data_IF_790502540508
#
_entry.id   IF_790502540508
#
_cell.length_a   1.000
_cell.length_b   1.000
_cell.length_c   1.000
_cell.angle_alpha   90.00
_cell.angle_beta   90.00
_cell.angle_gamma   90.00
#
_symmetry.space_group_name_H-M   'P 1'
#
loop_
_entity.id
_entity.type
_entity.pdbx_description
1 polymer ?
#
# COMPACT_ATOMS: atom_id res chain seq x y z
N UNK A 1 11.42 48.56 -14.83
CA UNK A 1 10.91 47.45 -13.62
C UNK A 1 9.85 47.41 -13.45
N UNK A 2 9.61 45.71 -13.95
CA UNK A 2 8.37 45.09 -14.21
C UNK A 2 8.11 44.27 -12.79
N UNK A 3 7.25 44.62 -11.75
CA UNK A 3 7.12 43.76 -10.72
C UNK A 3 5.73 42.97 -11.38
N UNK A 4 6.55 41.58 -11.28
CA UNK A 4 5.91 40.37 -11.46
C UNK A 4 4.74 40.30 -10.37
N UNK A 5 3.78 40.53 -10.51
CA UNK A 5 2.46 40.11 -9.12
C UNK A 5 2.24 38.40 -9.89
N UNK A 6 2.93 37.97 -9.01
CA UNK A 6 2.86 36.46 -8.71
C UNK A 6 0.82 36.38 -7.73
N UNK A 7 0.04 36.09 -8.46
CA UNK A 7 -0.98 36.05 -7.87
C UNK A 7 -0.95 34.53 -6.74
N UNK A 8 -0.59 34.70 -5.93
CA UNK A 8 -0.18 33.22 -5.29
C UNK A 8 -1.99 33.32 -4.74
N UNK A 9 -2.61 32.13 -5.36
CA UNK A 9 -3.48 31.42 -5.01
C UNK A 9 -3.32 30.29 -3.58
N UNK A 10 -3.89 30.83 -2.41
CA UNK A 10 -3.39 30.10 -1.43
C UNK A 10 -3.68 28.70 -1.22
N UNK A 11 -2.40 28.01 -1.48
CA UNK A 11 -2.27 26.62 -1.45
C UNK A 11 -3.15 25.94 -0.57
N UNK A 12 -4.66 25.20 -0.50
CA UNK A 12 -5.42 25.16 -0.07
C UNK A 12 -5.01 23.71 0.64
N UNK A 13 -3.94 23.23 1.36
CA UNK A 13 -4.10 21.31 1.70
C UNK A 13 -5.34 20.92 1.97
N UNK A 14 -6.28 20.40 1.59
CA UNK A 14 -7.14 19.98 2.08
C UNK A 14 -6.93 18.74 3.15
N UNK A 15 -7.36 18.46 4.35
CA UNK A 15 -7.17 17.82 5.26
C UNK A 15 -8.11 16.63 4.89
N UNK A 16 -7.69 15.88 5.13
CA UNK A 16 -8.23 14.28 5.01
C UNK A 16 -9.33 13.88 6.22
N UNK A 17 -10.63 13.54 5.39
CA UNK A 17 -11.71 13.13 5.61
C UNK A 17 -11.35 11.98 7.44
N UNK A 18 -11.44 12.56 8.96
CA UNK A 18 -10.82 10.90 9.13
C UNK A 18 -11.84 10.02 9.78
N UNK A 19 -13.07 10.13 8.70
CA UNK A 19 -13.97 8.52 8.97
C UNK A 19 -13.14 7.76 7.55
N UNK A 20 -12.46 8.33 7.11
CA UNK A 20 -11.80 7.36 5.48
C UNK A 20 -10.60 7.20 6.14
N UNK A 21 -9.57 7.28 7.47
CA UNK A 21 -8.80 6.76 7.63
C UNK A 21 -9.18 5.43 8.80
N UNK A 22 -8.44 4.58 8.76
CA UNK A 22 -8.09 3.40 10.20
C UNK A 22 -8.71 4.71 11.82
N UNK A 23 -9.50 3.93 12.69
CA UNK A 23 -9.75 5.02 13.62
C UNK A 23 -9.19 3.95 14.99
N UNK A 24 -8.01 4.97 15.63
CA UNK A 24 -7.30 3.94 16.76
C UNK A 24 -6.17 2.88 16.91
N UNK A 25 -6.21 2.41 17.55
CA UNK A 25 -5.20 1.28 17.50
C UNK A 25 -5.93 0.28 18.24
N UNK A 26 -6.24 -1.06 17.41
CA UNK A 26 -6.63 -2.50 17.79
C UNK A 26 -5.93 -2.93 18.76
N UNK A 27 -5.98 -2.91 19.76
CA UNK A 27 -6.30 -3.27 21.63
C UNK A 27 -4.86 -4.92 21.44
N UNK A 28 -5.35 -5.29 20.43
CA UNK A 28 -4.82 -6.74 20.03
C UNK A 28 -3.39 -6.76 19.66
N UNK A 29 -3.27 -5.63 18.75
CA UNK A 29 -1.91 -5.72 17.84
C UNK A 29 -1.20 -4.48 18.16
N UNK A 30 0.10 -5.43 18.90
CA UNK A 30 0.90 -4.35 19.49
C UNK A 30 2.11 -3.56 18.67
N UNK A 31 2.03 -3.84 17.25
CA UNK A 31 2.60 -2.95 16.59
C UNK A 31 2.07 -1.76 16.58
N UNK A 32 0.64 -1.93 15.92
CA UNK A 32 0.05 -0.35 15.58
C UNK A 32 0.04 0.11 17.08
N UNK A 33 0.09 -0.44 18.20
CA UNK A 33 0.55 0.54 19.27
C UNK A 33 1.67 1.53 19.65
N UNK A 34 2.71 1.11 18.85
CA UNK A 34 4.19 1.18 18.73
C UNK A 34 4.13 2.58 18.00
N UNK A 35 3.54 2.92 17.35
CA UNK A 35 3.41 3.71 15.70
C UNK A 35 2.51 4.74 16.26
N UNK A 36 1.34 4.75 16.96
CA UNK A 36 0.72 5.85 16.94
C UNK A 36 1.50 7.00 18.55
N UNK A 37 1.42 8.23 18.14
CA UNK A 37 2.09 9.25 18.61
C UNK A 37 1.08 9.20 20.18
N UNK A 38 1.82 9.16 20.98
CA UNK A 38 1.18 9.12 22.76
C UNK A 38 0.57 10.53 23.10
N UNK A 39 1.04 11.36 22.15
CA UNK A 39 0.78 13.14 22.49
C UNK A 39 0.16 13.70 21.10
N UNK A 40 -0.16 15.00 21.35
CA UNK A 40 -1.09 15.42 20.25
C UNK A 40 -0.21 15.70 19.21
N UNK A 41 -0.69 15.47 17.94
CA UNK A 41 0.58 16.24 17.24
C UNK A 41 0.49 17.89 16.96
N UNK A 42 1.69 18.43 17.32
CA UNK A 42 1.84 20.13 17.26
C UNK A 42 2.51 20.21 15.58
N UNK A 43 1.74 20.91 15.19
CA UNK A 43 2.13 21.79 13.98
C UNK A 43 3.62 22.43 14.19
N UNK A 44 4.17 22.22 13.18
CA UNK A 44 5.23 23.31 13.32
C UNK A 44 5.28 23.81 11.61
N UNK A 45 5.70 24.96 11.05
CA UNK A 45 5.97 25.70 10.19
C UNK A 45 7.12 24.76 9.60
N UNK A 46 6.90 24.77 7.67
CA UNK A 46 7.82 24.11 7.17
C UNK A 46 9.19 25.00 7.14
N UNK A 47 9.90 24.17 7.35
CA UNK A 47 11.36 24.32 6.96
C UNK A 47 12.04 23.60 5.99
N UNK A 48 13.54 24.85 5.77
CA UNK A 48 14.15 24.05 4.24
C UNK A 48 14.50 22.38 4.27
N UNK A 49 14.74 22.01 5.13
CA UNK A 49 14.70 20.24 5.37
C UNK A 49 13.52 19.70 4.65
N UNK A 50 12.65 19.85 5.14
CA UNK A 50 11.21 19.50 4.44
C UNK A 50 11.65 19.15 3.34
N UNK A 51 11.58 20.63 2.41
CA UNK A 51 11.94 20.90 1.06
C UNK A 51 12.41 19.82 0.71
N UNK A 52 13.49 19.35 1.20
CA UNK A 52 14.77 18.81 0.22
C UNK A 52 14.89 17.06 0.75
N UNK A 53 13.86 16.90 1.43
CA UNK A 53 13.75 15.10 2.00
C UNK A 53 14.19 14.28 1.95
N UNK A 54 14.33 13.20 2.02
CA UNK A 54 15.69 11.82 1.86
C UNK A 54 15.47 11.29 0.44
N UNK A 55 16.55 11.50 0.01
CA UNK A 55 16.87 11.04 -1.59
C UNK A 55 16.82 9.68 -1.72
N UNK A 56 15.83 9.29 -2.56
CA UNK A 56 15.05 8.07 -2.80
C UNK A 56 15.87 7.22 -3.80
N UNK A 57 16.73 8.10 -4.45
CA UNK A 57 17.64 7.45 -5.63
C UNK A 57 17.91 6.07 -5.45
N UNK A 58 18.22 6.04 -4.42
CA UNK A 58 18.59 4.57 -3.76
C UNK A 58 17.94 3.41 -4.54
N UNK A 59 16.41 3.88 -4.14
CA UNK A 59 15.23 2.75 -4.40
C UNK A 59 15.33 2.63 -5.74
N UNK A 60 15.40 3.45 -6.99
CA UNK A 60 15.40 3.21 -8.13
C UNK A 60 16.62 2.20 -8.66
N UNK A 61 17.53 1.49 -7.85
CA UNK A 61 18.68 0.77 -8.23
C UNK A 61 18.12 -0.53 -8.23
N UNK A 62 17.11 -1.17 -7.63
CA UNK A 62 16.64 -2.45 -7.82
C UNK A 62 14.96 -2.93 -8.04
N UNK A 63 14.86 -2.48 -9.28
CA UNK A 63 13.46 -2.33 -10.06
C UNK A 63 12.98 -3.62 -10.36
N UNK A 64 11.84 -4.24 -9.48
CA UNK A 64 11.32 -5.55 -9.65
C UNK A 64 9.55 -5.42 -10.13
N UNK A 65 9.46 -6.10 -10.90
CA UNK A 65 7.57 -6.21 -11.19
C UNK A 65 7.34 -7.18 -11.12
N UNK A 66 8.25 -8.67 -11.13
CA UNK A 66 7.81 -10.19 -10.91
C UNK A 66 8.32 -10.52 -9.39
N UNK A 67 7.30 -11.46 -9.13
CA UNK A 67 7.99 -12.12 -7.45
C UNK A 67 7.52 -13.28 -7.90
N UNK A 68 6.81 -13.77 -8.89
CA UNK A 68 6.14 -15.34 -9.02
C UNK A 68 7.38 -16.40 -9.44
N UNK A 69 8.83 -16.21 -9.35
CA UNK A 69 9.66 -17.01 -9.40
C UNK A 69 11.06 -16.44 -9.75
N UNK A 70 11.99 -17.59 -10.05
CA UNK A 70 13.72 -17.20 -10.04
C UNK A 70 13.75 -17.60 -11.23
N UNK A 71 14.09 -17.04 -12.59
CA UNK A 71 14.42 -17.79 -13.85
C UNK A 71 13.45 -18.87 -14.25
N UNK A 72 13.60 -20.17 -14.09
CA UNK A 72 12.82 -21.09 -14.38
C UNK A 72 12.21 -21.45 -13.41
N UNK A 73 12.24 -21.06 -12.41
CA UNK A 73 11.53 -22.19 -11.11
C UNK A 73 10.49 -20.59 -10.91
N UNK A 74 9.07 -21.48 -10.51
CA UNK A 74 8.17 -20.73 -10.06
C UNK A 74 7.70 -21.43 -8.92
N UNK A 75 7.31 -19.60 -7.82
CA UNK A 75 6.63 -19.41 -6.88
C UNK A 75 5.36 -20.59 -6.41
N UNK A 76 4.96 -21.33 -6.00
CA UNK A 76 4.02 -21.54 -5.18
C UNK A 76 2.66 -21.08 -4.75
N UNK A 77 1.78 -21.50 -5.57
CA UNK A 77 0.60 -20.89 -5.40
C UNK A 77 -0.42 -20.41 -6.81
N UNK A 78 -1.51 -19.54 -6.52
CA UNK A 78 -2.40 -19.00 -7.61
C UNK A 78 -2.01 -17.80 -8.19
N UNK A 79 -1.07 -17.73 -9.48
CA UNK A 79 -0.41 -16.77 -10.31
C UNK A 79 -1.84 -15.59 -10.25
N UNK A 80 -1.05 -14.23 -10.17
CA UNK A 80 -1.86 -13.40 -10.20
C UNK A 80 -1.25 -11.73 -10.92
N UNK A 81 -1.79 -11.08 -11.25
CA UNK A 81 -1.41 -9.77 -12.21
C UNK A 81 -1.97 -8.70 -11.53
N UNK A 82 -1.16 -8.12 -10.93
CA UNK A 82 -2.19 -6.48 -10.31
C UNK A 82 -1.56 -5.40 -10.94
N UNK A 83 -2.49 -4.39 -11.86
CA UNK A 83 -2.49 -3.32 -12.07
C UNK A 83 -2.73 -2.31 -11.50
N UNK A 84 -1.91 -1.83 -10.66
CA UNK A 84 -2.17 -0.85 -9.78
C UNK A 84 -1.83 0.57 -10.59
N UNK A 85 -2.64 1.70 -10.39
CA UNK A 85 -2.76 2.97 -11.47
C UNK A 85 -2.22 4.44 -9.59
N UNK A 86 -1.45 4.69 -9.84
CA UNK A 86 -1.07 6.19 -9.22
C UNK A 86 -1.83 7.43 -9.62
N UNK A 87 -2.72 7.36 -8.81
CA UNK A 87 -3.66 9.07 -9.23
C UNK A 87 -3.78 9.96 -7.96
N UNK A 88 -4.02 11.15 -8.15
CA UNK A 88 -4.24 12.47 -7.37
C UNK A 88 -5.51 12.75 -6.97
N UNK A 89 -6.19 13.34 -6.22
CA UNK A 89 -7.84 13.55 -6.16
C UNK A 89 -8.57 13.60 -7.58
N UNK A 90 -7.67 14.10 -8.30
CA UNK A 90 -8.77 14.63 -9.44
C UNK A 90 -8.84 13.11 -10.47
N UNK A 91 -8.14 12.45 -10.08
CA UNK A 91 -7.78 10.75 -11.19
C UNK A 91 -6.81 10.98 -11.71
N UNK A 92 -6.19 12.26 -12.29
CA UNK A 92 -4.90 12.73 -13.16
C UNK A 92 -3.58 11.65 -12.33
N UNK A 93 -3.09 10.94 -13.51
CA UNK A 93 -1.94 10.16 -13.26
C UNK A 93 -0.64 10.37 -12.95
N UNK A 94 0.01 9.73 -11.81
CA UNK A 94 1.58 10.45 -11.50
C UNK A 94 2.43 9.41 -11.85
N UNK A 95 3.21 9.79 -12.68
CA UNK A 95 4.03 9.26 -13.47
C UNK A 95 5.35 9.58 -12.90
N UNK A 96 6.25 8.70 -12.72
CA UNK A 96 7.67 8.68 -12.07
C UNK A 96 7.54 8.49 -10.81
N UNK A 97 6.29 7.80 -10.43
CA UNK A 97 6.08 7.23 -8.64
C UNK A 97 6.84 6.36 -8.23
N UNK A 98 7.58 6.19 -7.21
CA UNK A 98 7.89 4.75 -6.65
C UNK A 98 7.09 4.00 -6.02
N UNK A 99 6.57 2.97 -5.99
CA UNK A 99 5.70 2.39 -5.83
C UNK A 99 6.17 0.38 -5.31
N UNK A 100 6.43 0.45 -3.97
CA UNK A 100 7.28 -0.56 -3.34
C UNK A 100 5.39 -1.22 -2.89
N UNK A 101 5.92 -2.59 -3.27
CA UNK A 101 5.20 -3.89 -2.54
C UNK A 101 5.14 -5.36 -2.14
N UNK A 102 4.52 -5.08 -1.17
CA UNK A 102 5.28 -6.60 -0.23
C UNK A 102 4.21 -7.76 0.00
N UNK A 103 4.27 -8.46 0.09
CA UNK A 103 3.02 -9.75 1.13
C UNK A 103 3.87 -10.97 1.26
N UNK A 104 2.74 -11.92 1.78
CA UNK A 104 3.32 -13.30 2.37
C UNK A 104 2.89 -14.23 1.21
N UNK A 105 3.94 -15.46 1.12
CA UNK A 105 3.98 -16.25 0.26
C UNK A 105 2.28 -16.81 0.38
N UNK A 106 1.97 -18.02 -0.53
CA UNK A 106 0.61 -18.80 -0.79
C UNK A 106 0.31 -19.10 0.61
N UNK A 107 1.49 -19.59 1.22
CA UNK A 107 0.99 -20.10 2.72
C UNK A 107 1.28 -19.08 4.15
N UNK A 108 1.18 -18.29 3.38
CA UNK A 108 0.81 -17.01 4.89
C UNK A 108 2.06 -16.49 5.41
N UNK A 109 3.73 -17.07 5.00
CA UNK A 109 4.58 -16.76 5.26
C UNK A 109 5.44 -15.71 4.82
N UNK A 110 5.54 -14.81 5.59
CA UNK A 110 6.82 -13.26 5.00
C UNK A 110 8.19 -13.91 4.89
N UNK A 111 9.20 -13.29 4.01
CA UNK A 111 10.45 -13.67 4.15
C UNK A 111 10.89 -12.65 4.89
N UNK A 112 10.70 -12.58 6.75
CA UNK A 112 11.02 -11.40 7.48
C UNK A 112 11.64 -12.50 8.97
N UNK A 113 12.69 -11.92 9.49
CA UNK A 113 13.16 -12.56 10.30
C UNK A 113 12.27 -12.47 11.69
N UNK A 114 11.50 -11.29 11.97
CA UNK A 114 10.41 -11.18 12.83
C UNK A 114 9.03 -12.23 12.25
N UNK A 115 9.23 -12.69 11.15
CA UNK A 115 7.69 -13.65 11.45
C UNK A 115 7.49 -14.96 12.12
N UNK A 116 6.87 -15.31 12.89
CA UNK A 116 7.17 -16.25 13.46
C UNK A 116 6.13 -17.06 13.49
N UNK A 117 5.73 -17.52 11.84
CA UNK A 117 4.59 -18.49 11.70
C UNK A 117 5.43 -19.40 11.41
N UNK A 118 4.78 -20.47 11.85
CA UNK A 118 5.67 -21.78 11.32
C UNK A 118 4.93 -22.76 9.89
N UNK A 119 4.40 -21.54 9.01
CA UNK A 119 3.97 -21.82 7.46
C UNK A 119 5.39 -22.11 6.89
N UNK A 120 5.38 -22.84 5.53
CA UNK A 120 6.75 -22.74 4.81
C UNK A 120 7.22 -21.85 4.05
N UNK A 121 8.45 -21.48 4.30
CA UNK A 121 9.28 -20.63 3.55
C UNK A 121 8.84 -21.02 1.89
N UNK A 122 8.54 -20.26 0.88
CA UNK A 122 8.79 -20.26 -0.81
C UNK A 122 10.05 -19.96 -1.08
N UNK A 123 11.39 -21.02 -1.38
CA UNK A 123 12.60 -20.11 -2.04
C UNK A 123 12.28 -19.78 -3.08
N UNK A 124 11.71 -19.78 -3.91
CA UNK A 124 11.04 -19.16 -5.47
C UNK A 124 10.48 -17.92 -5.37
N UNK A 125 9.87 -17.40 -4.05
CA UNK A 125 8.94 -16.11 -3.90
C UNK A 125 9.87 -15.01 -3.34
N UNK A 126 10.03 -13.90 -4.20
CA UNK A 126 10.61 -12.71 -3.95
C UNK A 126 10.06 -12.35 -2.74
N UNK A 127 9.19 -11.87 -2.13
CA UNK A 127 8.35 -11.06 -1.14
C UNK A 127 7.78 -9.64 -1.71
N UNK A 128 9.06 -9.24 -1.99
CA UNK A 128 8.90 -7.68 -2.13
C UNK A 128 9.43 -7.12 -3.66
N UNK A 129 8.45 -6.09 -4.14
CA UNK A 129 8.73 -5.85 -5.49
C UNK A 129 9.02 -4.15 -5.55
N UNK A 130 9.59 -3.49 -6.21
CA UNK A 130 9.54 -1.78 -6.39
C UNK A 130 9.24 -1.69 -7.76
N UNK A 131 8.80 -0.85 -8.47
CA UNK A 131 8.13 -0.56 -9.59
C UNK A 131 8.29 1.16 -9.37
N UNK A 132 8.08 1.98 -11.05
CA UNK A 132 8.17 3.25 -10.87
C UNK A 132 6.62 3.35 -12.07
N UNK A 133 6.25 4.00 -11.73
CA UNK A 133 4.95 4.30 -12.56
C UNK A 133 5.25 4.86 -14.08
N UNK A 134 4.73 4.29 -14.99
CA UNK A 134 4.96 5.08 -16.52
C UNK A 134 3.61 6.31 -16.63
N UNK A 135 3.92 6.84 -17.79
CA UNK A 135 2.99 8.08 -18.10
C UNK A 135 1.49 8.07 -17.44
N UNK A 136 0.89 6.78 -17.66
CA UNK A 136 -0.44 6.48 -17.72
C UNK A 136 -1.06 6.79 -16.06
N UNK A 137 0.57 6.68 -15.41
CA UNK A 137 0.52 6.19 -13.23
C UNK A 137 0.42 4.69 -13.16
N UNK A 138 0.36 4.06 -14.26
CA UNK A 138 0.53 2.40 -14.04
C UNK A 138 1.87 1.79 -13.57
N UNK A 139 1.70 0.73 -12.98
CA UNK A 139 2.57 0.00 -12.74
C UNK A 139 1.82 -1.54 -12.76
N UNK A 140 2.40 -2.72 -13.37
CA UNK A 140 2.21 -3.63 -13.09
C UNK A 140 3.08 -5.17 -12.35
N UNK A 141 2.28 -5.46 -11.53
CA UNK A 141 3.09 -6.53 -10.93
C UNK A 141 2.75 -7.55 -10.89
N UNK A 142 3.32 -8.72 -11.35
CA UNK A 142 3.32 -10.30 -11.28
C UNK A 142 3.60 -10.57 -10.34
N UNK A 143 2.66 -11.36 -9.75
CA UNK A 143 3.13 -12.22 -8.42
C UNK A 143 2.13 -13.79 -7.62
N UNK A 144 2.14 -14.31 -6.92
CA UNK A 144 1.31 -15.04 -6.52
C UNK A 144 -0.09 -14.57 -5.68
N UNK A 145 -0.94 -14.95 -5.78
CA UNK A 145 -2.12 -14.75 -4.32
C UNK A 145 -1.73 -15.31 -2.66
N UNK A 146 -1.29 -13.99 -2.31
CA UNK A 146 -0.94 -14.51 -0.88
C UNK A 146 -1.70 -15.70 0.24
N UNK A 147 -1.22 -16.15 0.80
CA UNK A 147 -2.36 -16.97 1.89
C UNK A 147 -3.00 -16.03 3.36
N UNK A 148 -3.77 -16.45 4.23
CA UNK A 148 -4.34 -15.80 5.14
C UNK A 148 -3.11 -15.87 6.03
N UNK A 149 -2.92 -15.57 7.09
CA UNK A 149 -1.92 -15.77 8.06
C UNK A 149 -2.60 -15.10 9.73
N UNK A 150 -2.00 -16.01 11.18
CA UNK A 150 -2.40 -15.72 11.92
C UNK A 150 -1.81 -14.41 12.51
N UNK A 151 -2.22 -13.68 13.54
CA UNK A 151 -1.68 -12.39 14.05
C UNK A 151 -1.28 -13.26 15.18
N UNK A 152 -0.09 -12.98 15.64
CA UNK A 152 0.92 -13.28 17.04
C UNK A 152 0.27 -12.19 18.08
N UNK A 153 -0.17 -13.26 19.33
CA UNK A 153 -0.11 -12.69 20.76
C UNK A 153 -1.83 -11.83 20.04
N UNK A 154 -2.47 -12.65 19.35
CA UNK A 154 -4.03 -12.40 19.53
C UNK A 154 -4.66 -13.91 19.90
N UNK A 155 -5.90 -13.83 20.17
CA UNK A 155 -7.37 -14.53 20.23
C UNK A 155 -7.53 -15.02 19.67
N UNK A 156 -6.74 -15.49 18.04
CA UNK A 156 -7.25 -16.38 17.04
C UNK A 156 -7.66 -15.60 16.11
N UNK A 157 -7.35 -14.21 16.02
CA UNK A 157 -6.84 -13.39 14.66
C UNK A 157 -6.44 -13.79 13.73
N UNK A 158 -7.13 -14.09 12.75
CA UNK A 158 -6.15 -14.30 11.49
C UNK A 158 -6.36 -13.09 10.38
N UNK A 159 -5.25 -12.45 9.64
CA UNK A 159 -5.61 -11.57 8.70
C UNK A 159 -5.72 -12.54 7.16
N UNK A 160 -6.72 -11.60 6.30
CA UNK A 160 -7.02 -12.15 5.18
C UNK A 160 -5.65 -11.81 3.93
N UNK A 161 -5.87 -12.34 2.96
CA UNK A 161 -4.64 -12.37 2.27
C UNK A 161 -4.90 -11.19 1.44
N UNK A 162 -3.91 -9.93 1.94
CA UNK A 162 -3.49 -8.78 1.22
C UNK A 162 -2.42 -8.74 0.79
N UNK A 163 -2.09 -7.21 0.05
CA UNK A 163 -0.98 -6.56 -0.32
C UNK A 163 -0.41 -5.36 0.26
N UNK A 164 0.49 -5.13 0.69
CA UNK A 164 1.24 -3.78 1.11
C UNK A 164 1.42 -2.68 0.43
N UNK A 165 1.20 -1.80 0.27
CA UNK A 165 2.32 -0.39 -0.76
C UNK A 165 2.26 0.51 0.06
N UNK A 166 4.01 0.37 -0.51
CA UNK A 166 4.28 2.10 0.16
C UNK A 166 4.63 3.31 -1.34
N UNK A 167 3.60 3.75 -1.18
CA UNK A 167 3.84 4.97 -2.63
C UNK A 167 4.56 5.91 -2.12
N UNK A 168 5.51 6.56 -2.80
CA UNK A 168 6.64 7.76 -2.53
C UNK A 168 5.76 8.94 -4.07
N UNK A 169 5.69 9.76 -2.89
CA UNK A 169 4.90 11.21 -4.26
C UNK A 169 6.62 11.93 -4.57
N UNK A 170 6.38 12.30 -5.97
CA UNK A 170 7.31 13.51 -6.35
C UNK A 170 7.79 13.90 -5.39
N UNK A 171 7.38 14.55 -4.37
CA UNK A 171 7.88 15.81 -3.78
C UNK A 171 7.56 15.01 -2.36
N UNK A 172 8.79 14.47 -1.49
CA UNK A 172 9.60 13.83 -0.59
C UNK A 172 8.81 13.73 0.85
N UNK A 173 7.46 14.90 0.73
CA UNK A 173 6.57 14.96 2.08
C UNK A 173 5.61 14.09 2.07
N UNK A 174 5.13 13.11 0.95
CA UNK A 174 3.75 11.83 0.79
C UNK A 174 4.05 10.68 1.06
N UNK A 175 4.58 10.27 1.78
CA UNK A 175 4.48 8.69 1.68
C UNK A 175 3.00 8.31 1.88
N UNK A 176 2.54 7.63 0.85
CA UNK A 176 1.23 6.43 1.24
C UNK A 176 2.02 5.15 1.97
N UNK A 177 1.38 4.24 2.91
CA UNK A 177 1.64 3.05 3.25
C UNK A 177 0.39 2.67 3.35
N UNK A 178 -0.13 1.58 2.21
CA UNK A 178 -1.13 1.19 2.73
C UNK A 178 -1.45 -0.42 2.79
N UNK A 179 -2.80 -0.70 2.43
CA UNK A 179 -2.81 -2.36 1.78
C UNK A 179 -4.33 -2.59 1.07
N UNK A 180 -4.09 -3.48 0.21
CA UNK A 180 -4.58 -3.61 -0.88
C UNK A 180 -5.33 -5.13 -0.69
N UNK A 181 -6.61 -5.34 -0.29
CA UNK A 181 -7.14 -6.84 -0.09
C UNK A 181 -8.19 -7.18 -1.63
N UNK A 182 -7.96 -8.42 -1.01
CA UNK A 182 -8.76 -9.45 -2.33
C UNK A 182 -10.47 -9.65 -2.52
N UNK A 183 -11.37 -9.23 -3.33
CA UNK A 183 -12.73 -9.17 -3.25
C UNK A 183 -12.99 -10.37 -3.07
N UNK A 184 -14.20 -11.19 -2.17
CA UNK A 184 -14.86 -12.16 -1.85
C UNK A 184 -14.12 -12.68 -0.74
N UNK A 185 -12.85 -12.50 -0.16
CA UNK A 185 -12.10 -13.00 1.21
C UNK A 185 -12.87 -12.77 2.45
N UNK A 186 -13.50 -14.16 3.25
CA UNK A 186 -14.33 -14.08 4.07
C UNK A 186 -13.78 -13.43 5.58
N UNK A 187 -12.72 -13.66 4.99
CA UNK A 187 -11.62 -12.78 6.96
C UNK A 187 -11.79 -11.41 6.28
N UNK A 188 -11.90 -10.51 5.37
CA UNK A 188 -12.25 -9.60 5.53
C UNK A 188 -13.24 -8.68 6.46
N UNK A 189 -14.37 -9.27 6.62
CA UNK A 189 -15.62 -8.95 7.15
C UNK A 189 -14.68 -8.67 8.75
N UNK A 190 -13.78 -9.58 9.41
CA UNK A 190 -13.35 -10.20 10.17
C UNK A 190 -12.18 -9.10 10.71
N UNK A 191 -11.07 -8.42 9.47
CA UNK A 191 -10.15 -7.76 10.03
C UNK A 191 -10.43 -6.74 10.23
N UNK A 192 -9.55 -6.83 11.82
CA UNK A 192 -9.56 -5.40 12.51
C UNK A 192 -9.03 -4.46 11.96
N UNK A 193 -7.90 -4.50 11.29
CA UNK A 193 -7.10 -3.32 10.45
C UNK A 193 -8.04 -2.64 9.28
N UNK A 194 -8.62 -3.30 8.61
CA UNK A 194 -9.84 -3.31 7.44
C UNK A 194 -11.22 -2.52 7.98
N UNK A 195 -11.61 -2.96 9.19
CA UNK A 195 -12.47 -2.69 9.34
C UNK A 195 -12.84 -1.49 10.74
N UNK A 196 -11.05 -0.77 11.08
CA UNK A 196 -11.18 -0.05 11.88
C UNK A 196 -11.30 1.10 10.67
N UNK A 197 -11.78 1.48 9.61
CA UNK A 197 -12.16 2.11 8.81
C UNK A 197 -13.76 2.57 8.57
N UNK A 198 -14.31 3.78 9.11
CA UNK A 198 -15.61 3.98 9.59
C UNK A 198 -16.63 3.84 7.90
N UNK A 199 -15.79 4.80 7.25
CA UNK A 199 -16.50 5.17 5.73
C UNK A 199 -16.44 3.56 5.03
N UNK A 200 -17.81 2.82 4.76
CA UNK A 200 -17.87 1.74 3.93
C UNK A 200 -17.30 2.31 2.58
N UNK A 201 -17.18 3.41 1.77
CA UNK A 201 -16.56 3.61 0.55
C UNK A 201 -15.13 3.75 0.72
N UNK A 202 -14.57 4.33 1.84
CA UNK A 202 -12.53 3.97 2.25
C UNK A 202 -12.80 2.96 2.12
N UNK A 203 -13.51 1.84 2.96
CA UNK A 203 -13.27 0.17 3.20
C UNK A 203 -13.10 -0.13 1.75
N UNK A 204 -14.17 0.09 0.77
CA UNK A 204 -13.95 -0.60 -0.04
C UNK A 204 -12.75 0.16 -1.43
N UNK A 205 -12.74 1.48 -0.89
CA UNK A 205 -11.26 1.22 -1.98
C UNK A 205 -9.83 1.17 -1.65
N UNK A 206 -9.87 0.17 -0.59
CA UNK A 206 -9.23 -0.37 -0.07
C UNK A 206 -9.18 -2.41 -0.71
N UNK A 207 -10.60 -2.34 -1.52
CA UNK A 207 -10.64 -3.46 -2.23
C UNK A 207 -10.30 -3.79 -3.90
N UNK A 208 -9.75 -4.67 -4.49
CA UNK A 208 -9.54 -4.79 -5.68
C UNK A 208 -10.52 -4.85 -6.59
N UNK A 209 -10.33 -5.01 -7.61
CA UNK A 209 -11.31 -5.43 -8.54
C UNK A 209 -11.33 -6.47 -9.33
N UNK A 210 -11.59 -7.48 -9.36
CA UNK A 210 -11.36 -8.85 -10.22
C UNK A 210 -11.79 -8.67 -11.50
N UNK A 211 -11.33 -8.80 -12.10
CA UNK A 211 -10.97 -8.39 -14.14
C UNK A 211 -11.17 -10.09 -14.63
N UNK A 212 -12.07 -10.56 -15.40
CA UNK A 212 -12.15 -11.33 -16.51
C UNK A 212 -10.96 -11.79 -16.70
N UNK A 213 -10.45 -12.64 -16.93
CA UNK A 213 -9.22 -13.30 -17.49
C UNK A 213 -9.63 -14.96 -18.36
N UNK A 214 -8.68 -14.47 -19.73
CA UNK A 214 -8.69 -15.67 -20.77
C UNK A 214 -7.66 -16.85 -20.27
N UNK A 215 -6.90 -16.14 -19.42
CA UNK A 215 -5.29 -16.92 -18.97
C UNK A 215 -6.01 -17.91 -17.30
N UNK A 216 -4.81 -18.38 -17.00
CA UNK A 216 -4.76 -19.17 -15.63
C UNK A 216 -4.64 -18.14 -14.49
N UNK A 217 -4.17 -16.97 -15.08
CA UNK A 217 -3.39 -15.95 -14.26
C UNK A 217 -4.81 -14.83 -13.62
N UNK A 218 -5.13 -15.15 -12.42
CA UNK A 218 -5.91 -13.97 -11.95
C UNK A 218 -4.88 -12.14 -12.36
N UNK A 219 -6.12 -11.31 -12.57
CA UNK A 219 -5.93 -10.13 -13.44
C UNK A 219 -6.48 -8.67 -11.98
N UNK A 220 -5.94 -8.56 -11.41
CA UNK A 220 -6.66 -7.57 -10.26
C UNK A 220 -6.47 -6.29 -10.95
N UNK A 221 -7.32 -4.93 -11.07
CA UNK A 221 -7.28 -3.63 -11.01
C UNK A 221 -7.37 -3.09 -9.73
N UNK A 222 -6.53 -2.37 -9.51
CA UNK A 222 -6.26 -1.42 -7.73
C UNK A 222 -5.62 0.04 -8.13
N UNK A 223 -6.18 1.24 -7.53
CA UNK A 223 -6.33 2.67 -7.62
C UNK A 223 -5.89 3.21 -6.23
N UNK A 224 -4.36 3.47 -6.51
CA UNK A 224 -4.01 4.69 -5.47
C UNK A 224 -4.22 5.94 -5.66
N UNK A 225 -5.29 6.87 -4.71
CA UNK A 225 -5.32 7.98 -4.71
C UNK A 225 -4.36 8.57 -3.46
N UNK A 226 -3.49 9.45 -4.06
CA UNK A 226 -2.33 9.42 -2.86
C UNK A 226 -2.72 10.61 -2.10
N UNK A 227 -3.41 11.70 -2.61
CA UNK A 227 -4.06 12.79 -1.72
C UNK A 227 -5.02 13.37 -1.85
N UNK A 228 -5.61 14.04 -1.17
CA UNK A 228 -7.06 14.96 -1.50
C UNK A 228 -7.79 14.31 0.02
N UNK A 229 -9.08 14.82 -0.67
CA UNK A 229 -10.61 15.14 0.92
C UNK A 229 -10.41 13.32 0.95
N UNK A 230 -9.99 12.79 -0.07
CA UNK A 230 -10.85 11.31 0.24
C UNK A 230 -9.51 10.09 -0.58
N UNK A 231 -8.58 10.07 0.17
CA UNK A 231 -7.61 9.31 -0.16
C UNK A 231 -7.49 7.73 -0.11
N UNK A 232 -6.85 7.01 -0.84
CA UNK A 232 -6.77 6.02 -0.31
C UNK A 232 -5.98 5.36 1.31
N UNK A 233 -7.23 4.94 2.02
CA UNK A 233 -6.64 5.00 3.61
C UNK A 233 -5.39 4.62 4.03
N UNK A 234 -4.77 5.40 4.96
CA UNK A 234 -2.92 4.95 5.10
C UNK A 234 -3.46 3.71 6.23
N UNK A 235 -2.47 3.25 5.89
CA UNK A 235 -2.62 1.14 7.16
C UNK A 235 -1.33 1.35 7.32
N UNK A 236 -0.64 1.82 8.01
CA UNK A 236 0.81 1.63 8.36
C UNK A 236 1.16 1.16 9.51
#
# INVERSE_FOLDING_TARGET
>A
MLVYGVNQMPFVIERRDPLTQPQGVEAGYAQTARRWPSQPLVRRPQTPSELSGPRVQHLLSELRGDLAGYGAKRALGQLMRLRVRVVDEDGSPLPGTVVEAWHCNAAGKYIHPNDTHEAPVDPNFYGAARMVTGDSGLVELRTIKPGAYPVPDTNGWWRPPHVHFSVWGRVWLSRLVTQMFFPGEPLNDADAILNAIRDPGARERCIARLVPSRTSELIYDYQLVVRGRRPTPGMA
#
